data_IF_751664954444
#
_entry.id   IF_751664954444
#
_cell.length_a   1.000
_cell.length_b   1.000
_cell.length_c   1.000
_cell.angle_alpha   90.00
_cell.angle_beta   90.00
_cell.angle_gamma   90.00
#
_symmetry.space_group_name_H-M   'P 1'
#
loop_
_entity.id
_entity.type
_entity.pdbx_description
1 polymer ?
#
# COMPACT_ATOMS: atom_id res chain seq x y z
N UNK A 1 4.22 -13.14 6.72
CA UNK A 1 5.65 -12.31 6.92
C UNK A 1 5.80 -11.51 5.13
N UNK A 2 6.25 -11.72 4.38
CA UNK A 2 6.44 -11.33 3.31
C UNK A 2 5.81 -9.80 2.85
N UNK A 3 4.67 -9.78 3.02
CA UNK A 3 3.78 -8.56 2.95
C UNK A 3 4.42 -7.37 3.91
N UNK A 4 4.33 -7.63 5.10
CA UNK A 4 4.52 -6.37 6.11
C UNK A 4 5.93 -6.33 6.20
N UNK A 5 6.47 -6.89 5.78
CA UNK A 5 8.18 -6.77 5.40
C UNK A 5 8.72 -6.14 4.45
N UNK A 6 7.55 -6.00 2.95
CA UNK A 6 8.00 -5.03 2.27
C UNK A 6 7.28 -3.77 2.57
N UNK A 7 6.81 -2.96 3.27
CA UNK A 7 6.44 -2.13 3.80
C UNK A 7 7.64 -0.87 4.55
N UNK A 8 8.90 -2.07 4.78
CA UNK A 8 9.95 -1.96 6.05
C UNK A 8 11.44 -2.10 5.55
N UNK A 9 11.32 -2.97 3.94
CA UNK A 9 12.03 -3.54 3.25
C UNK A 9 13.47 -2.96 2.87
N UNK A 10 13.26 -1.72 2.93
CA UNK A 10 14.55 -0.52 2.67
C UNK A 10 15.04 -0.33 3.85
N UNK A 11 14.85 -0.33 5.15
CA UNK A 11 14.98 0.15 6.46
C UNK A 11 15.58 -1.22 7.31
N UNK A 12 15.18 -2.45 7.34
CA UNK A 12 16.11 -3.42 7.70
C UNK A 12 15.79 -5.11 6.98
N UNK A 13 16.05 -5.70 7.25
CA UNK A 13 16.39 -7.28 6.44
C UNK A 13 15.64 -8.36 7.12
N UNK A 14 15.01 -8.92 6.06
CA UNK A 14 14.10 -10.02 6.16
C UNK A 14 14.30 -10.65 7.63
N UNK A 15 15.63 -10.63 7.97
CA UNK A 15 15.93 -11.78 9.17
C UNK A 15 15.85 -10.99 10.21
N UNK A 16 16.11 -9.53 10.03
CA UNK A 16 15.97 -8.79 11.30
C UNK A 16 14.03 -8.64 11.70
N UNK A 17 13.41 -8.10 10.60
CA UNK A 17 12.22 -8.16 10.61
C UNK A 17 11.58 -9.19 11.36
N UNK A 18 11.88 -10.40 10.60
CA UNK A 18 11.27 -11.80 11.43
C UNK A 18 11.96 -12.00 12.92
N UNK A 19 12.86 -11.68 13.67
CA UNK A 19 13.39 -11.61 15.16
C UNK A 19 12.64 -10.76 15.50
N UNK A 20 12.47 -9.35 15.38
CA UNK A 20 11.56 -8.51 16.15
C UNK A 20 10.17 -8.82 15.79
N UNK A 21 9.17 -9.68 14.78
CA UNK A 21 8.24 -9.94 14.97
C UNK A 21 7.97 -11.36 16.52
N UNK A 22 8.80 -12.13 16.10
CA UNK A 22 9.07 -12.98 17.16
C UNK A 22 9.27 -12.65 18.70
N UNK A 23 10.27 -11.51 19.01
CA UNK A 23 10.00 -10.71 20.36
C UNK A 23 8.62 -10.28 20.47
N UNK A 24 8.37 -9.53 19.41
CA UNK A 24 6.82 -8.80 19.92
C UNK A 24 5.84 -9.95 20.04
N UNK A 25 5.63 -11.20 19.79
CA UNK A 25 4.61 -12.04 19.97
C UNK A 25 5.06 -12.44 21.78
N UNK A 26 6.46 -13.27 22.10
CA UNK A 26 6.87 -13.41 22.94
C UNK A 26 6.67 -12.26 23.90
N UNK A 27 6.83 -10.93 23.67
CA UNK A 27 6.69 -9.72 24.83
C UNK A 27 5.02 -9.48 25.28
N UNK A 28 4.28 -9.80 24.34
CA UNK A 28 2.95 -9.92 24.46
C UNK A 28 2.48 -11.03 24.98
N UNK A 29 3.45 -12.27 25.32
CA UNK A 29 2.50 -13.41 26.15
C UNK A 29 1.71 -14.40 25.48
N UNK A 30 1.99 -14.19 23.64
CA UNK A 30 1.30 -15.23 22.87
C UNK A 30 -0.30 -14.31 22.98
N UNK A 31 0.05 -13.61 23.32
CA UNK A 31 -1.39 -12.75 22.94
C UNK A 31 -1.92 -12.12 21.82
N UNK A 32 -1.08 -11.75 20.46
CA UNK A 32 -0.82 -11.24 19.51
C UNK A 32 -0.89 -12.03 18.61
N UNK A 33 -1.49 -12.36 17.06
CA UNK A 33 -0.67 -13.07 16.16
C UNK A 33 0.26 -12.47 15.67
N UNK A 34 0.86 -13.77 14.69
CA UNK A 34 2.14 -13.04 13.97
C UNK A 34 2.06 -11.54 12.77
N UNK A 35 0.42 -12.02 12.31
CA UNK A 35 0.08 -10.47 12.02
C UNK A 35 0.31 -9.34 12.30
N UNK A 36 -0.75 -9.72 13.64
CA UNK A 36 -0.89 -8.17 14.59
C UNK A 36 1.16 -7.73 14.66
N UNK A 37 1.32 -8.68 15.75
CA UNK A 37 2.79 -8.47 15.88
C UNK A 37 4.03 -7.62 14.63
N UNK A 38 3.43 -8.35 13.24
CA UNK A 38 4.54 -7.99 12.21
C UNK A 38 3.92 -6.25 12.13
N UNK A 39 2.38 -6.01 12.19
CA UNK A 39 2.18 -4.49 11.79
C UNK A 39 2.19 -3.59 13.08
N UNK A 40 2.94 -4.19 14.30
CA UNK A 40 3.48 -3.63 15.55
C UNK A 40 5.07 -2.62 14.79
N UNK A 41 5.74 -4.16 14.65
CA UNK A 41 7.03 -3.93 14.14
C UNK A 41 6.77 -2.38 13.06
N UNK A 42 6.03 -2.75 11.62
CA UNK A 42 5.75 -1.57 10.64
C UNK A 42 5.56 -0.13 11.59
N UNK A 43 4.68 -0.21 12.56
CA UNK A 43 4.44 0.80 13.29
C UNK A 43 5.59 1.69 14.28
N UNK A 44 6.51 0.97 15.09
CA UNK A 44 7.75 0.94 15.23
C UNK A 44 8.61 1.43 14.56
N UNK A 45 8.65 1.33 13.05
CA UNK A 45 9.39 1.73 11.98
C UNK A 45 8.74 3.06 10.76
N UNK A 46 7.30 3.70 12.06
CA UNK A 46 6.85 4.58 11.53
C UNK A 46 6.80 4.40 9.90
N UNK A 47 6.24 3.12 9.40
CA UNK A 47 5.55 2.69 8.00
C UNK A 47 4.36 1.48 7.75
N UNK A 48 3.40 2.34 9.16
CA UNK A 48 2.10 2.09 9.34
C UNK A 48 1.17 2.58 8.25
N UNK A 49 1.56 4.13 8.29
CA UNK A 49 1.12 5.25 6.98
C UNK A 49 2.43 6.47 6.68
N UNK A 50 2.88 6.44 5.35
CA UNK A 50 3.02 7.45 5.12
C UNK A 50 2.72 8.51 4.61
N UNK A 51 2.74 9.79 4.03
CA UNK A 51 2.28 10.64 3.77
C UNK A 51 2.90 11.11 1.91
N UNK A 52 2.12 11.13 1.29
CA UNK A 52 2.09 11.42 -0.11
C UNK A 52 3.65 11.84 -0.87
N UNK A 53 3.66 12.80 -0.24
CA UNK A 53 5.65 13.45 -0.33
C UNK A 53 6.77 12.30 0.06
N UNK A 54 6.30 11.23 1.25
CA UNK A 54 7.04 10.22 1.74
C UNK A 54 7.46 8.88 0.32
N UNK A 55 6.51 8.79 -0.30
CA UNK A 55 6.19 7.10 -1.93
C UNK A 55 7.65 7.55 -2.65
N UNK A 56 8.68 8.08 -1.75
CA UNK A 56 9.88 8.45 -3.15
C UNK A 56 11.10 7.29 -2.25
N UNK A 57 10.99 6.46 -1.21
CA UNK A 57 12.08 5.74 -0.92
C UNK A 57 11.93 4.47 -1.56
N UNK A 58 12.99 3.38 -1.38
CA UNK A 58 13.12 2.32 -2.23
C UNK A 58 12.49 1.13 -1.47
N UNK A 59 11.25 1.59 -0.79
CA UNK A 59 10.21 0.62 -0.12
C UNK A 59 9.96 -0.02 -1.58
N UNK A 60 9.85 -1.50 -1.58
CA UNK A 60 8.71 -2.39 -2.53
C UNK A 60 7.53 -1.80 -2.11
N UNK A 61 6.87 -1.86 -0.89
CA UNK A 61 5.76 -1.26 -0.63
C UNK A 61 5.22 0.23 0.24
N UNK A 62 4.19 0.59 0.15
CA UNK A 62 4.15 1.99 0.73
C UNK A 62 2.18 1.62 1.33
N UNK A 63 2.22 2.24 2.70
CA UNK A 63 0.78 2.23 2.80
C UNK A 63 0.30 3.77 3.06
N UNK A 64 -0.61 4.47 2.91
CA UNK A 64 -0.86 5.74 2.64
C UNK A 64 -2.27 6.16 2.78
N UNK A 65 -2.59 7.24 3.33
CA UNK A 65 -4.34 7.37 2.76
C UNK A 65 -4.25 8.63 1.97
N UNK A 66 -5.08 8.99 0.84
CA UNK A 66 -5.34 9.72 0.17
C UNK A 66 -6.63 10.15 -0.38
N UNK A 67 -7.09 11.10 -0.17
CA UNK A 67 -8.14 11.75 -0.68
C UNK A 67 -8.22 11.76 -2.78
N UNK A 68 -9.39 10.99 -2.73
CA UNK A 68 -9.50 11.20 -4.33
C UNK A 68 -9.65 12.39 -5.11
N UNK A 69 -8.86 13.24 -5.58
CA UNK A 69 -8.98 14.59 -6.29
C UNK A 69 -9.23 14.56 -7.69
N UNK A 70 -9.30 13.43 -8.18
CA UNK A 70 -9.96 13.47 -10.17
C UNK A 70 -10.10 11.65 -10.17
N UNK A 71 -10.31 11.52 -10.89
CA UNK A 71 -11.34 9.79 -11.60
C UNK A 71 -10.86 9.92 -12.89
N UNK A 72 -10.57 8.90 -13.77
CA UNK A 72 -11.26 8.43 -14.76
C UNK A 72 -12.38 6.99 -14.61
N UNK A 73 -13.01 7.05 -15.77
CA UNK A 73 -13.74 5.89 -15.97
C UNK A 73 -12.61 4.93 -16.70
N UNK A 74 -12.97 3.38 -16.43
CA UNK A 74 -12.10 2.45 -16.78
C UNK A 74 -12.38 2.25 -18.33
N UNK A 75 -11.21 2.61 -19.14
CA UNK A 75 -10.54 2.51 -20.01
C UNK A 75 -10.20 0.93 -20.87
N UNK A 76 -11.29 0.29 -22.02
CA UNK A 76 -10.20 -1.15 -22.73
C UNK A 76 -8.90 -0.57 -23.25
N UNK A 77 -8.11 -1.46 -23.58
CA UNK A 77 -6.84 -1.30 -24.24
C UNK A 77 -6.35 -2.82 -24.74
N UNK A 78 -5.84 -3.30 -26.02
CA UNK A 78 -5.47 -4.16 -26.58
C UNK A 78 -3.87 -4.32 -25.84
N UNK A 79 -3.98 -5.47 -26.01
CA UNK A 79 -2.49 -5.74 -25.88
C UNK A 79 -1.70 -7.03 -26.46
N UNK A 80 -0.50 -7.08 -26.28
CA UNK A 80 0.58 -7.46 -27.33
C UNK A 80 0.27 -9.09 -27.62
N UNK A 81 -0.65 -9.78 -26.45
CA UNK A 81 -0.72 -10.91 -26.82
C UNK A 81 -2.05 -11.06 -27.10
N UNK A 82 -2.89 -10.44 -27.44
CA UNK A 82 -4.10 -10.54 -28.56
C UNK A 82 -5.02 -10.42 -27.18
N UNK A 83 -5.01 -10.32 -25.81
CA UNK A 83 -5.92 -10.25 -25.33
C UNK A 83 -6.53 -8.77 -24.96
N UNK A 84 -7.75 -8.28 -24.11
CA UNK A 84 -8.06 -7.04 -23.55
C UNK A 84 -7.92 -6.86 -22.38
N UNK A 85 -7.06 -5.31 -21.57
CA UNK A 85 -6.72 -5.21 -20.88
C UNK A 85 -7.21 -3.89 -20.49
N UNK A 86 -7.91 -3.26 -19.07
CA UNK A 86 -7.98 -2.40 -18.56
C UNK A 86 -7.30 -1.48 -17.86
N UNK A 87 -7.66 -0.03 -18.06
CA UNK A 87 -7.19 1.16 -17.14
C UNK A 87 -7.77 1.84 -16.39
N UNK A 88 -7.80 2.19 -15.62
CA UNK A 88 -7.96 3.46 -14.85
C UNK A 88 -7.39 4.34 -14.14
N UNK A 89 -7.58 5.48 -13.73
CA UNK A 89 -6.46 6.27 -12.86
C UNK A 89 -7.14 7.00 -11.66
N UNK A 90 -6.67 7.21 -10.69
CA UNK A 90 -6.97 7.86 -9.50
C UNK A 90 -5.69 8.95 -9.44
N UNK A 91 -6.42 10.37 -9.03
CA UNK A 91 -5.27 11.28 -8.40
C UNK A 91 -5.63 11.30 -7.19
N UNK A 92 -4.70 10.95 -6.20
CA UNK A 92 -4.97 11.24 -4.52
C UNK A 92 -4.28 12.25 -4.32
N UNK A 93 -4.80 12.70 -3.26
CA UNK A 93 -4.18 14.00 -2.56
C UNK A 93 -3.85 14.09 -0.82
N UNK A 94 -3.25 14.68 -0.25
CA UNK A 94 -3.24 14.88 1.22
C UNK A 94 -2.49 15.98 1.36
N UNK A 95 -2.53 16.14 2.88
CA UNK A 95 -1.71 18.02 3.14
C UNK A 95 -0.38 17.77 2.48
N UNK A 96 0.23 16.80 1.78
CA UNK A 96 2.19 16.77 1.49
C UNK A 96 1.84 17.09 0.06
N UNK A 97 0.88 16.57 -1.00
CA UNK A 97 0.86 16.67 -2.18
C UNK A 97 0.00 15.45 -2.67
N UNK A 98 0.13 15.36 -3.89
CA UNK A 98 -0.80 14.48 -4.91
C UNK A 98 0.42 13.34 -5.24
N UNK A 99 -0.68 12.41 -5.53
CA UNK A 99 -0.21 11.30 -6.16
C UNK A 99 -0.71 10.61 -7.29
N UNK A 100 -0.55 10.25 -7.92
CA UNK A 100 -1.17 9.08 -9.28
C UNK A 100 -1.15 7.93 -9.30
N UNK A 101 -2.06 6.92 -8.95
CA UNK A 101 -2.76 5.95 -8.90
C UNK A 101 -3.51 5.07 -10.48
N UNK A 102 -2.73 4.19 -10.47
CA UNK A 102 -2.97 3.21 -12.03
C UNK A 102 -3.29 2.26 -11.48
N UNK A 103 -4.80 1.86 -11.57
CA UNK A 103 -5.29 0.72 -11.71
C UNK A 103 -5.61 -0.22 -12.68
N UNK A 104 -5.03 -1.20 -12.76
CA UNK A 104 -4.87 -2.16 -14.06
C UNK A 104 -5.85 -3.49 -13.85
N UNK A 105 -6.37 -3.82 -14.63
CA UNK A 105 -7.14 -4.99 -15.24
C UNK A 105 -8.92 -5.01 -14.14
N UNK A 106 -9.05 -6.13 -13.55
CA UNK A 106 -9.69 -6.35 -12.56
C UNK A 106 -9.63 -4.72 -11.76
N UNK A 107 -8.72 -4.71 -11.12
CA UNK A 107 -8.75 -3.15 -10.37
C UNK A 107 -9.06 -2.06 -10.97
N UNK A 108 -9.42 -1.88 -12.28
CA UNK A 108 -9.60 -0.93 -13.20
C UNK A 108 -11.17 -0.55 -12.62
N UNK A 109 -11.81 -1.95 -12.61
CA UNK A 109 -13.71 -1.69 -11.68
C UNK A 109 -13.33 -0.71 -10.28
N UNK A 110 -12.37 -0.70 -9.91
CA UNK A 110 -13.07 -0.26 -8.59
C UNK A 110 -13.13 0.96 -8.59
N UNK A 111 -12.65 1.96 -9.60
CA UNK A 111 -12.93 3.73 -10.33
C UNK A 111 -14.39 3.79 -10.05
N UNK A 112 -15.10 2.72 -10.60
CA UNK A 112 -16.75 2.86 -10.77
C UNK A 112 -17.25 3.22 -9.36
N UNK A 113 -16.67 2.55 -8.54
CA UNK A 113 -17.57 2.82 -7.02
C UNK A 113 -16.88 3.79 -6.21
N UNK A 114 -15.83 4.46 -6.70
CA UNK A 114 -14.78 5.09 -6.10
C UNK A 114 -15.74 6.89 -6.81
N UNK A 115 -15.49 7.68 -5.73
CA UNK A 115 -16.18 8.69 -6.16
C UNK A 115 -14.93 9.93 -5.49
N UNK A 116 -15.32 11.49 -6.52
CA UNK A 116 -13.99 12.05 -6.07
C UNK A 116 -14.46 12.89 -4.52
N UNK A 117 -13.94 12.98 -3.65
CA UNK A 117 -14.21 13.26 -2.59
C UNK A 117 -13.82 11.95 -1.46
N UNK A 118 -13.84 10.95 -1.70
CA UNK A 118 -13.77 9.92 -0.77
C UNK A 118 -12.34 9.84 -0.27
N UNK A 119 -11.70 9.23 0.93
CA UNK A 119 -10.58 8.94 1.26
C UNK A 119 -10.26 7.35 1.68
N UNK A 120 -9.32 6.93 0.80
CA UNK A 120 -9.01 5.62 1.00
C UNK A 120 -7.62 5.51 1.25
N UNK A 121 -7.29 3.96 1.77
CA UNK A 121 -6.35 3.47 2.09
C UNK A 121 -5.99 2.46 1.22
#
# INVERSE_FOLDING_TARGET
MLFHHALVDDLITREEFEQRVEKKIDECGDLVDEPTAAMMVVGELGREHVKIKGLSAKSSLFSFFGKVVDKTEPKEFDRADGEKGWVATLLLGDETGTTRVVLWDEKAGAALDTAVGDVLE
#
